data_IF_514442829022
#
_entry.id   IF_514442829022
#
_cell.length_a   1.000
_cell.length_b   1.000
_cell.length_c   1.000
_cell.angle_alpha   90.00
_cell.angle_beta   90.00
_cell.angle_gamma   90.00
#
_symmetry.space_group_name_H-M   'P 1'
#
loop_
_entity.id
_entity.type
_entity.pdbx_description
1 polymer ?
#
# COMPACT_ATOMS: atom_id res chain seq x y z
N UNK A 1 -7.45 16.89 -2.70
CA UNK A 1 -6.79 16.54 -1.30
C UNK A 1 -7.38 15.56 -0.83
N UNK A 2 -6.64 14.45 -0.59
CA UNK A 2 -7.37 13.33 -0.48
C UNK A 2 -6.56 12.69 0.93
N UNK A 3 -7.04 12.24 2.07
CA UNK A 3 -6.47 11.75 3.37
C UNK A 3 -5.90 10.29 2.93
N UNK A 4 -4.26 10.15 3.09
CA UNK A 4 -4.12 8.88 2.88
C UNK A 4 -4.03 8.30 4.39
N UNK A 5 -4.58 8.18 5.41
CA UNK A 5 -4.80 7.30 6.39
C UNK A 5 -3.06 7.31 6.82
N UNK A 6 -1.91 7.67 6.31
CA UNK A 6 -0.72 7.53 6.96
C UNK A 6 -0.20 8.73 8.75
N UNK A 7 -0.01 8.69 9.64
CA UNK A 7 0.24 9.69 10.27
C UNK A 7 1.62 9.78 10.66
N UNK A 8 2.40 9.07 10.30
CA UNK A 8 3.81 8.90 10.83
C UNK A 8 4.91 8.57 9.66
N UNK A 9 6.10 9.60 9.29
CA UNK A 9 6.99 8.07 8.72
C UNK A 9 7.68 7.39 9.64
N UNK A 10 8.57 6.96 8.85
CA UNK A 10 9.03 5.64 9.78
C UNK A 10 10.39 6.52 10.81
N UNK A 11 10.37 5.52 11.90
CA UNK A 11 11.40 6.21 12.99
C UNK A 11 12.94 5.92 13.09
N UNK A 12 13.33 4.77 12.59
CA UNK A 12 14.08 3.85 12.59
C UNK A 12 14.03 2.62 13.91
N UNK A 13 12.71 2.48 14.35
CA UNK A 13 12.48 1.53 15.33
C UNK A 13 11.55 0.25 13.93
N UNK A 14 11.51 0.70 13.06
CA UNK A 14 10.70 -0.51 11.97
C UNK A 14 11.29 -1.90 11.78
N UNK A 15 10.92 -2.88 12.28
CA UNK A 15 11.38 -4.20 12.09
C UNK A 15 10.52 -5.12 11.56
N UNK A 16 11.19 -6.41 11.03
CA UNK A 16 10.46 -7.52 10.24
C UNK A 16 10.40 -7.85 9.31
N UNK A 17 9.66 -8.91 8.20
CA UNK A 17 9.05 -8.99 7.28
C UNK A 17 7.89 -8.71 7.10
N UNK A 18 8.09 -7.65 5.91
CA UNK A 18 6.71 -7.41 4.94
C UNK A 18 6.77 -7.67 3.56
N UNK A 19 5.68 -7.80 2.68
CA UNK A 19 5.20 -8.06 1.54
C UNK A 19 4.62 -6.60 1.08
N UNK A 20 5.24 -6.33 0.27
CA UNK A 20 4.56 -5.26 -0.90
C UNK A 20 4.34 -5.75 -2.09
N UNK A 21 2.83 -5.07 -2.16
CA UNK A 21 2.67 -5.04 -4.06
C UNK A 21 2.31 -3.64 -4.49
N UNK A 22 2.99 -3.80 -5.96
CA UNK A 22 2.82 -2.61 -6.77
C UNK A 22 2.13 -2.79 -8.12
N UNK A 23 0.92 -2.61 -8.10
CA UNK A 23 -0.01 -2.21 -9.05
C UNK A 23 0.12 -0.80 -9.80
N UNK A 24 0.59 0.03 -10.78
CA UNK A 24 0.40 1.03 -11.29
C UNK A 24 0.51 0.84 -12.62
N UNK A 25 1.11 0.11 -13.33
CA UNK A 25 0.90 0.26 -15.20
C UNK A 25 0.92 -1.83 -15.55
N UNK A 26 1.60 -2.00 -16.53
CA UNK A 26 1.84 -2.80 -17.08
C UNK A 26 2.50 -4.10 -16.16
N UNK A 27 2.61 -3.61 -15.41
CA UNK A 27 4.03 -4.30 -14.87
C UNK A 27 3.53 -4.38 -12.92
N UNK A 28 3.06 -5.51 -12.83
CA UNK A 28 3.23 -5.99 -11.33
C UNK A 28 4.20 -6.12 -10.67
N UNK A 29 4.28 -5.72 -9.41
CA UNK A 29 5.62 -6.07 -8.90
C UNK A 29 5.03 -6.88 -7.28
N UNK A 30 6.22 -7.77 -6.98
CA UNK A 30 5.77 -8.94 -5.49
C UNK A 30 7.30 -8.27 -4.74
N UNK A 31 7.32 -7.98 -3.54
CA UNK A 31 8.45 -7.02 -2.96
C UNK A 31 8.26 -8.06 -1.76
N UNK A 32 9.21 -8.82 -0.90
CA UNK A 32 9.65 -9.63 0.22
C UNK A 32 10.97 -8.11 0.88
N UNK A 33 10.69 -7.45 1.93
CA UNK A 33 11.32 -6.42 2.66
C UNK A 33 11.67 -7.27 3.99
N UNK A 34 12.76 -7.05 4.29
CA UNK A 34 13.53 -6.99 5.85
C UNK A 34 14.08 -5.59 6.46
N UNK A 35 13.14 -5.18 7.82
CA UNK A 35 13.64 -4.22 7.96
C UNK A 35 14.36 -4.91 9.34
N UNK A 36 15.75 -4.02 9.31
CA UNK A 36 16.09 -4.15 10.67
C UNK A 36 16.25 -2.27 11.44
N UNK A 37 15.67 -2.27 11.92
CA UNK A 37 15.82 -0.42 12.46
C UNK A 37 15.93 0.19 11.19
N UNK A 38 16.78 1.18 10.71
CA UNK A 38 17.46 1.73 9.90
C UNK A 38 18.19 0.83 8.45
N UNK A 39 17.91 -0.64 8.76
CA UNK A 39 18.13 -1.43 7.27
C UNK A 39 17.44 -1.74 6.82
N UNK A 40 17.30 -1.96 5.56
CA UNK A 40 16.51 -2.86 4.85
C UNK A 40 17.46 -3.68 3.91
N UNK A 41 16.90 -4.90 3.55
CA UNK A 41 16.91 -5.58 2.89
C UNK A 41 15.67 -6.30 1.62
N UNK A 42 15.89 -6.29 0.85
CA UNK A 42 14.55 -6.00 -0.12
C UNK A 42 15.19 -7.35 -1.45
N UNK A 43 14.32 -8.03 -1.48
CA UNK A 43 14.45 -8.99 -2.86
C UNK A 43 13.21 -8.53 -3.85
N UNK A 44 12.64 -8.91 -4.90
CA UNK A 44 11.25 -8.83 -5.75
C UNK A 44 11.30 -9.28 -6.92
N UNK A 45 10.12 -9.72 -7.64
CA UNK A 45 9.85 -9.79 -8.64
C UNK A 45 8.70 -9.42 -9.59
N UNK A 46 9.10 -9.19 -10.99
CA UNK A 46 8.23 -8.33 -11.72
C UNK A 46 7.63 -9.21 -12.53
N UNK A 47 6.23 -9.18 -12.69
CA UNK A 47 5.05 -9.85 -13.24
C UNK A 47 4.57 -8.96 -14.10
N UNK A 48 4.68 -9.77 -15.50
CA UNK A 48 3.83 -9.29 -16.48
C UNK A 48 2.14 -9.06 -16.41
N UNK A 49 1.42 -8.20 -16.51
CA UNK A 49 0.26 -8.38 -16.39
C UNK A 49 -0.71 -8.63 -17.51
N UNK A 50 -1.35 -10.01 -18.19
CA UNK A 50 -1.78 -9.42 -19.61
C UNK A 50 -2.51 -8.63 -20.20
N UNK A 51 -3.02 -7.92 -21.21
CA UNK A 51 -4.09 -7.37 -21.32
C UNK A 51 -5.32 -7.37 -21.38
N UNK A 52 -5.41 -8.76 -21.67
CA UNK A 52 -6.50 -9.43 -21.02
C UNK A 52 -7.31 -9.29 -20.33
N UNK A 53 -6.28 -9.63 -18.96
CA UNK A 53 -6.32 -9.46 -17.61
C UNK A 53 -6.72 -8.04 -17.17
N UNK A 54 -5.97 -7.40 -17.42
CA UNK A 54 -6.07 -5.49 -17.51
C UNK A 54 -7.43 -4.92 -17.93
N UNK A 55 -7.83 -5.86 -18.95
CA UNK A 55 -9.45 -5.44 -19.35
C UNK A 55 -10.38 -6.59 -19.30
N UNK A 56 -10.19 -7.00 -18.61
CA UNK A 56 -11.50 -8.51 -18.53
C UNK A 56 -12.25 -8.53 -16.95
N UNK A 57 -12.40 -9.20 -15.90
CA UNK A 57 -13.38 -8.91 -14.88
C UNK A 57 -12.27 -8.42 -13.46
N UNK A 58 -12.67 -7.90 -12.16
CA UNK A 58 -11.80 -7.87 -11.73
C UNK A 58 -11.58 -8.77 -11.13
N UNK A 59 -12.42 -9.96 -10.83
CA UNK A 59 -11.97 -11.18 -10.44
C UNK A 59 -10.79 -11.45 -10.97
N UNK A 60 -10.68 -11.53 -12.53
CA UNK A 60 -9.56 -12.33 -12.84
C UNK A 60 -8.67 -11.56 -12.62
N UNK A 61 -7.98 -10.04 -12.56
CA UNK A 61 -7.25 -9.41 -12.48
C UNK A 61 -6.60 -9.19 -10.78
N UNK A 62 -7.54 -9.71 -9.89
CA UNK A 62 -7.19 -9.81 -8.24
C UNK A 62 -6.99 -11.22 -8.28
N UNK A 63 -7.17 -12.14 -8.75
CA UNK A 63 -6.54 -13.74 -9.06
C UNK A 63 -5.24 -13.57 -9.67
N UNK A 64 -5.32 -13.27 -11.05
CA UNK A 64 -3.75 -12.84 -11.04
C UNK A 64 -2.49 -12.38 -10.24
N UNK A 65 -2.97 -11.22 -9.26
CA UNK A 65 -2.38 -10.71 -8.52
C UNK A 65 -1.76 -11.53 -7.37
N UNK A 66 -3.03 -12.69 -7.04
CA UNK A 66 -2.94 -13.25 -5.99
C UNK A 66 -2.18 -14.94 -6.29
N UNK A 67 -1.90 -15.33 -7.84
CA UNK A 67 -1.17 -16.08 -8.47
C UNK A 67 0.05 -15.70 -8.02
N UNK A 68 0.44 -14.31 -8.84
CA UNK A 68 1.97 -13.56 -9.00
C UNK A 68 2.46 -13.99 -7.35
N UNK A 69 1.76 -13.50 -6.58
CA UNK A 69 2.01 -13.06 -4.90
C UNK A 69 2.55 -15.03 -4.29
N UNK A 70 1.52 -15.67 -4.76
CA UNK A 70 1.52 -17.05 -4.26
C UNK A 70 2.95 -18.07 -5.04
N UNK A 71 3.11 -17.94 -6.17
CA UNK A 71 4.77 -17.96 -7.25
C UNK A 71 5.73 -17.22 -6.57
N UNK A 72 5.95 -15.86 -6.25
CA UNK A 72 6.66 -15.13 -5.35
C UNK A 72 7.21 -15.89 -3.66
N UNK A 73 6.03 -15.92 -3.17
CA UNK A 73 6.37 -16.63 -1.77
C UNK A 73 7.02 -18.12 -1.86
N UNK A 74 6.25 -18.66 -2.76
CA UNK A 74 7.50 -20.15 -3.22
C UNK A 74 8.65 -19.96 -3.29
N UNK A 75 8.63 -19.24 -4.53
CA UNK A 75 10.28 -18.95 -4.56
C UNK A 75 11.39 -18.25 -3.69
N UNK A 76 10.82 -17.57 -2.88
CA UNK A 76 11.56 -16.79 -1.55
C UNK A 76 11.59 -17.83 -0.30
N UNK A 77 11.30 -18.91 -0.79
CA UNK A 77 10.56 -19.90 0.78
C UNK A 77 9.99 -19.34 1.84
N UNK A 78 8.91 -18.17 1.57
CA UNK A 78 7.91 -17.30 2.22
C UNK A 78 6.88 -18.72 3.27
N UNK A 79 6.87 -19.03 4.15
CA UNK A 79 5.83 -19.90 4.88
C UNK A 79 4.58 -19.20 4.48
N UNK A 80 3.81 -19.86 3.77
CA UNK A 80 2.24 -19.76 3.93
C UNK A 80 1.84 -19.89 5.14
N UNK A 81 2.16 -20.44 6.46
CA UNK A 81 1.53 -20.59 7.60
C UNK A 81 1.87 -19.69 8.41
N UNK A 82 2.64 -18.14 7.78
CA UNK A 82 2.95 -17.06 8.39
C UNK A 82 1.99 -16.07 7.91
N UNK A 83 1.16 -15.32 8.50
CA UNK A 83 0.28 -13.68 8.02
C UNK A 83 1.06 -13.17 8.52
N UNK A 84 2.14 -12.72 6.96
CA UNK A 84 3.00 -11.58 6.90
C UNK A 84 2.26 -10.02 6.60
N UNK A 85 2.18 -9.19 7.14
CA UNK A 85 2.03 -7.45 7.18
C UNK A 85 2.36 -7.30 5.92
N UNK A 86 1.31 -6.58 4.81
CA UNK A 86 1.48 -6.47 3.79
C UNK A 86 0.94 -5.07 3.57
N UNK A 87 1.81 -4.21 2.41
CA UNK A 87 1.28 -2.95 2.25
C UNK A 87 1.13 -3.04 0.50
N UNK A 88 -0.09 -3.05 0.18
CA UNK A 88 -0.38 -2.57 -1.50
C UNK A 88 -0.28 -1.12 -1.72
N UNK A 89 0.58 -1.25 -2.49
CA UNK A 89 0.60 0.23 -3.64
C UNK A 89 -0.68 0.02 -4.83
N UNK A 90 -1.48 0.82 -4.78
CA UNK A 90 -2.65 0.77 -5.59
C UNK A 90 -2.42 2.01 -6.27
N UNK A 91 -1.90 2.18 -7.35
CA UNK A 91 -1.37 3.30 -8.35
C UNK A 91 -2.53 3.75 -8.95
N UNK A 92 -4.00 3.98 -8.24
CA UNK A 92 -4.81 4.18 -9.41
C UNK A 92 -6.07 4.92 -8.07
N UNK A 93 -6.77 6.16 -8.71
CA UNK A 93 -7.67 7.31 -7.97
C UNK A 93 -8.46 6.34 -7.21
N UNK A 94 -7.85 6.71 -5.59
CA UNK A 94 -8.95 6.06 -5.27
C UNK A 94 -9.82 6.55 -3.35
N UNK A 95 -11.05 6.42 -3.20
CA UNK A 95 -11.37 7.21 -1.86
C UNK A 95 -11.10 6.14 -1.18
N UNK A 96 -9.78 6.43 -0.24
CA UNK A 96 -9.34 6.02 0.75
C UNK A 96 -10.70 6.59 2.68
N UNK A 97 -11.37 5.23 2.95
CA UNK A 97 -11.79 5.25 4.15
C UNK A 97 -10.93 4.79 5.18
N UNK A 98 -10.32 3.97 5.21
CA UNK A 98 -9.07 3.96 5.96
C UNK A 98 -7.77 3.30 5.55
N UNK A 99 -6.89 3.14 6.10
CA UNK A 99 -5.67 2.61 5.96
C UNK A 99 -5.74 1.34 5.03
N UNK A 100 -6.66 0.75 5.61
CA UNK A 100 -6.85 -0.53 5.02
C UNK A 100 -8.11 -1.18 3.89
N UNK A 101 -8.78 0.26 3.89
CA UNK A 101 -10.52 0.47 2.49
C UNK A 101 -9.67 1.30 1.88
N UNK A 102 -9.81 0.69 0.64
CA UNK A 102 -10.05 1.97 -0.44
C UNK A 102 -10.60 1.65 -1.90
N UNK A 103 -11.71 2.41 -1.90
CA UNK A 103 -12.83 2.26 -3.10
C UNK A 103 -12.20 3.04 -4.33
N UNK A 104 -11.62 2.15 -5.38
CA UNK A 104 -11.66 2.38 -6.84
C UNK A 104 -12.55 3.55 -7.09
N UNK A 105 -11.94 5.19 -8.20
CA UNK A 105 -12.93 5.69 -8.39
C UNK A 105 -13.18 5.18 -10.03
N UNK A 106 -11.99 5.58 -10.25
CA UNK A 106 -11.71 5.36 -12.04
C UNK A 106 -10.70 4.46 -12.35
N UNK A 107 -10.37 4.00 -13.30
CA UNK A 107 -9.79 2.96 -13.88
C UNK A 107 -8.65 4.31 -14.62
N UNK A 108 -7.28 4.03 -14.84
CA UNK A 108 -6.74 4.61 -15.85
C UNK A 108 -5.22 3.54 -16.51
N UNK A 109 -4.34 4.70 -17.15
CA UNK A 109 -3.03 3.69 -17.48
C UNK A 109 -3.36 2.95 -18.49
N UNK A 110 -5.20 2.88 -18.58
CA UNK A 110 -5.40 1.05 -20.02
C UNK A 110 -5.97 0.01 -19.38
N UNK A 111 -6.15 0.28 -17.96
CA UNK A 111 -6.94 -0.66 -17.01
C UNK A 111 -8.54 -0.16 -17.79
N UNK A 112 -9.34 -1.80 -17.52
CA UNK A 112 -10.94 -1.01 -17.61
C UNK A 112 -11.57 -2.58 -17.11
N UNK A 113 -10.91 -3.31 -16.10
CA UNK A 113 -11.40 -4.42 -15.59
C UNK A 113 -12.65 -4.00 -14.76
N UNK A 114 -14.15 -5.03 -15.21
CA UNK A 114 -15.21 -4.96 -14.82
C UNK A 114 -15.13 -5.06 -13.20
N UNK A 115 -16.07 -4.61 -12.66
CA UNK A 115 -16.50 -4.90 -11.55
C UNK A 115 -15.45 -3.85 -10.27
N UNK A 116 -14.66 -3.26 -11.06
CA UNK A 116 -14.21 -2.73 -9.76
C UNK A 116 -14.20 -1.61 -9.11
N UNK A 117 -14.03 -0.73 -10.17
CA UNK A 117 -15.00 0.67 -10.04
C UNK A 117 -15.93 0.73 -8.55
N UNK A 118 -15.66 2.06 -7.66
CA UNK A 118 -16.33 1.49 -6.58
C UNK A 118 -16.58 0.67 -5.49
N UNK A 119 -15.62 -0.33 -6.09
CA UNK A 119 -15.40 -1.86 -5.21
C UNK A 119 -13.94 -1.33 -4.26
N UNK A 120 -14.30 -1.86 -2.98
CA UNK A 120 -12.99 -1.66 -2.03
C UNK A 120 -11.54 -2.89 -2.89
N UNK A 121 -10.89 -2.52 -3.03
CA UNK A 121 -9.42 -3.21 -3.67
C UNK A 121 -8.82 -4.27 -2.62
N UNK A 122 -9.02 -3.61 -1.35
CA UNK A 122 -8.49 -4.70 -0.25
C UNK A 122 -9.08 -5.83 -0.05
N UNK A 123 -10.89 -5.33 -0.24
CA UNK A 123 -11.80 -6.44 -0.13
C UNK A 123 -11.34 -7.44 -1.39
N UNK A 124 -11.27 -7.05 -2.42
CA UNK A 124 -11.64 -7.63 -3.57
C UNK A 124 -9.82 -8.67 -3.75
N UNK A 125 -8.60 -8.13 -3.11
CA UNK A 125 -7.37 -8.97 -3.11
C UNK A 125 -7.62 -9.83 -1.98
N UNK A 126 -8.38 -9.67 -1.12
CA UNK A 126 -8.51 -11.03 0.19
C UNK A 126 -9.64 -12.30 -0.58
N UNK A 127 -10.35 -11.55 -1.18
CA UNK A 127 -11.28 -12.26 -1.63
C UNK A 127 -10.89 -13.33 -2.91
N UNK A 128 -9.54 -12.93 -3.74
CA UNK A 128 -8.81 -13.31 -4.33
C UNK A 128 -7.36 -14.63 -3.65
N UNK A 129 -7.29 -14.36 -2.90
CA UNK A 129 -6.25 -14.81 -1.98
C UNK A 129 -7.40 -16.12 -1.47
N UNK A 130 -8.35 -15.83 -0.77
CA UNK A 130 -9.43 -16.66 -0.15
C UNK A 130 -9.87 -17.67 -1.06
N UNK A 131 -10.42 -17.43 -2.38
CA UNK A 131 -10.27 -18.33 -3.36
C UNK A 131 -9.11 -19.58 -3.97
N UNK A 132 -7.95 -19.15 -3.38
CA UNK A 132 -6.54 -19.68 -3.86
C UNK A 132 -6.54 -20.74 -2.92
N UNK A 133 -6.99 -20.61 -1.39
CA UNK A 133 -6.54 -21.24 -0.26
C UNK A 133 -5.00 -21.51 0.41
N UNK A 134 -4.19 -21.16 -0.76
CA UNK A 134 -2.50 -21.78 -0.83
C UNK A 134 -1.93 -20.49 0.16
N UNK A 135 -2.60 -19.21 -0.05
CA UNK A 135 -1.99 -18.32 0.78
C UNK A 135 -3.53 -17.22 1.33
N UNK A 136 -2.56 -16.39 2.47
CA UNK A 136 -3.24 -16.15 3.38
C UNK A 136 -2.07 -14.47 4.08
N UNK A 137 -2.82 -13.17 3.60
CA UNK A 137 -2.06 -11.94 4.13
C UNK A 137 -3.22 -11.47 4.69
N UNK A 138 -2.25 -10.34 5.32
CA UNK A 138 -2.74 -9.35 6.31
C UNK A 138 -2.36 -8.05 5.95
N UNK A 139 -3.48 -7.36 5.11
CA UNK A 139 -3.55 -6.20 4.39
C UNK A 139 -3.36 -5.53 5.63
N UNK A 140 -2.35 -4.88 5.69
CA UNK A 140 -2.18 -3.56 6.58
C UNK A 140 -2.02 -2.06 5.95
N UNK A 141 -2.18 -2.27 5.21
CA UNK A 141 -1.92 -0.84 4.36
C UNK A 141 -2.65 -1.12 2.72
N UNK A 142 -3.22 0.01 2.20
CA UNK A 142 -3.34 0.22 1.00
C UNK A 142 -3.33 1.87 1.09
N UNK A 143 -2.39 2.34 -0.50
CA UNK A 143 -1.52 3.68 -0.46
C UNK A 143 -1.29 3.97 -2.07
N UNK A 144 -1.62 5.10 -1.80
CA UNK A 144 -0.81 5.64 -3.29
C UNK A 144 0.67 5.52 -3.31
N UNK A 145 1.48 5.49 -4.76
CA UNK A 145 2.87 5.92 -5.10
C UNK A 145 3.40 6.86 -4.51
N UNK A 146 2.98 7.98 -4.64
CA UNK A 146 3.62 9.32 -4.07
C UNK A 146 3.35 9.26 -2.26
N UNK A 147 2.34 8.55 -1.36
CA UNK A 147 2.44 8.07 -0.38
C UNK A 147 3.68 7.64 -0.08
N UNK A 148 4.30 6.46 -0.75
CA UNK A 148 5.46 5.43 -0.66
C UNK A 148 6.26 5.57 -1.02
N UNK A 149 6.46 6.83 -2.30
CA UNK A 149 7.69 7.22 -2.16
C UNK A 149 8.15 8.85 -0.94
N UNK A 150 7.56 9.32 -0.83
CA UNK A 150 7.64 9.88 0.51
C UNK A 150 8.51 8.84 1.64
N UNK A 151 7.77 7.58 1.95
CA UNK A 151 7.79 6.96 3.06
C UNK A 151 9.29 6.58 2.84
N UNK A 152 9.45 6.09 1.20
CA UNK A 152 10.66 5.91 1.23
C UNK A 152 12.36 6.60 1.17
N UNK A 153 11.62 7.58 0.99
CA UNK A 153 13.04 8.93 1.30
C UNK A 153 12.83 9.19 2.91
N UNK A 154 12.18 9.52 4.03
CA UNK A 154 11.84 9.30 5.10
C UNK A 154 12.55 8.40 5.98
N UNK A 155 12.34 7.18 5.37
CA UNK A 155 13.59 6.29 5.70
C UNK A 155 14.94 6.13 6.13
N UNK A 156 14.87 6.88 4.40
CA UNK A 156 16.94 7.47 4.77
C UNK A 156 16.83 9.12 4.96
N UNK A 157 15.85 10.11 5.15
CA UNK A 157 16.51 11.24 5.44
C UNK A 157 14.99 11.72 6.42
N UNK A 158 14.85 12.02 7.62
CA UNK A 158 13.82 11.92 8.13
C UNK A 158 12.90 13.00 7.71
N UNK A 159 13.51 14.26 7.70
CA UNK A 159 13.18 15.16 7.27
C UNK A 159 12.29 15.64 6.22
N UNK A 160 12.23 14.65 4.96
CA UNK A 160 11.31 14.57 4.06
C UNK A 160 10.03 14.08 4.23
N UNK A 161 9.59 15.34 4.45
CA UNK A 161 7.62 15.81 4.40
C UNK A 161 6.75 15.96 2.97
N UNK A 162 7.30 15.72 1.86
CA UNK A 162 6.96 15.58 0.48
C UNK A 162 7.70 14.85 -0.11
N UNK A 163 6.26 13.87 -0.95
CA UNK A 163 6.69 12.98 -2.12
C UNK A 163 6.13 13.26 -3.30
N UNK A 164 7.31 13.61 -4.38
CA UNK A 164 6.43 14.01 -5.74
C UNK A 164 6.90 12.76 -6.54
N UNK A 165 5.50 12.61 -7.77
CA UNK A 165 6.02 11.95 -8.64
C UNK A 165 5.53 12.51 -10.03
N UNK A 166 7.13 12.37 -10.46
CA UNK A 166 6.67 13.65 -12.29
C UNK A 166 7.27 12.26 -13.24
N UNK A 167 6.54 11.46 -14.23
CA UNK A 167 6.65 10.20 -14.91
C UNK A 167 5.48 10.30 -16.14
N UNK A 168 4.95 8.94 -16.10
CA UNK A 168 3.39 8.82 -17.08
C UNK A 168 2.28 9.66 -16.33
N UNK A 169 2.24 9.75 -15.41
CA UNK A 169 1.36 11.06 -14.67
C UNK A 169 2.17 11.77 -13.60
N UNK A 170 1.52 12.99 -13.18
CA UNK A 170 2.55 13.99 -12.15
C UNK A 170 1.76 13.67 -10.53
N UNK A 171 2.22 13.96 -9.76
CA UNK A 171 1.20 14.01 -8.68
C UNK A 171 2.34 14.09 -7.34
N UNK A 172 1.67 14.61 -6.13
CA UNK A 172 2.69 14.94 -5.25
C UNK A 172 1.68 14.30 -3.91
N UNK A 173 2.27 14.33 -2.57
CA UNK A 173 1.74 14.28 -1.40
C UNK A 173 2.48 14.34 -0.26
N UNK A 174 2.54 14.88 0.69
CA UNK A 174 2.90 15.81 1.95
C UNK A 174 2.02 15.57 2.91
N UNK A 175 2.95 15.70 4.22
CA UNK A 175 2.43 15.56 5.76
C UNK A 175 1.53 17.10 6.28
N UNK A 176 0.29 16.86 5.92
CA UNK A 176 -0.77 18.01 6.84
C UNK A 176 -1.03 17.75 7.96
N UNK A 177 -1.29 18.95 8.97
CA UNK A 177 -1.80 18.91 10.25
C UNK A 177 -3.58 18.81 10.27
N UNK A 178 -3.77 17.20 10.99
CA UNK A 178 -5.29 17.16 11.05
C UNK A 178 -6.02 18.29 11.23
N UNK A 179 -5.61 19.11 12.03
CA UNK A 179 -6.29 20.44 12.37
C UNK A 179 -6.74 20.85 11.13
N UNK A 180 -6.25 21.14 9.91
CA UNK A 180 -5.95 21.71 9.20
C UNK A 180 -6.82 21.47 7.49
N UNK A 181 -7.24 19.96 8.14
CA UNK A 181 -7.90 19.28 7.11
C UNK A 181 -9.49 19.11 7.71
N UNK A 182 -10.51 20.22 6.84
CA UNK A 182 -11.57 20.90 7.03
C UNK A 182 -12.16 19.72 6.74
N UNK A 183 -12.43 18.88 5.95
CA UNK A 183 -12.93 17.35 5.63
C UNK A 183 -13.24 16.13 6.22
N UNK A 184 -12.53 16.60 7.91
CA UNK A 184 -12.24 15.83 8.76
C UNK A 184 -12.51 15.88 10.01
N UNK A 185 -13.01 17.88 10.15
CA UNK A 185 -13.24 18.26 11.37
C UNK A 185 -14.47 18.06 11.91
N UNK A 186 -14.28 16.86 13.29
CA UNK A 186 -15.65 16.49 14.28
C UNK A 186 -15.43 14.81 13.36
N UNK A 187 -14.18 14.46 12.99
CA UNK A 187 -14.02 13.16 12.90
C UNK A 187 -12.57 13.22 13.02
N UNK A 188 -11.78 13.95 14.10
CA UNK A 188 -10.46 13.78 14.18
C UNK A 188 -10.48 12.77 15.48
N UNK A 189 -10.09 11.14 15.50
CA UNK A 189 -10.48 10.36 16.53
C UNK A 189 -9.27 10.52 17.49
N UNK A 190 -9.73 10.52 18.35
CA UNK A 190 -9.09 10.70 19.96
C UNK A 190 -8.14 9.23 20.13
N UNK A 191 -7.42 8.91 19.05
CA UNK A 191 -6.77 7.38 19.10
C UNK A 191 -5.14 7.70 19.63
N UNK A 192 -4.99 8.42 19.90
CA UNK A 192 -3.36 8.74 20.93
C UNK A 192 -2.02 8.26 19.42
N UNK A 193 -2.95 8.62 18.35
CA UNK A 193 -1.64 8.87 17.43
C UNK A 193 -1.62 10.12 16.86
N UNK A 194 -0.62 10.10 15.97
CA UNK A 194 0.16 11.49 15.67
C UNK A 194 -0.95 12.46 15.24
N UNK A 195 -0.92 13.94 15.17
CA UNK A 195 -1.74 14.71 14.81
C UNK A 195 -1.17 15.39 13.12
N UNK A 196 -1.05 13.78 12.63
CA UNK A 196 -0.62 14.28 10.85
C UNK A 196 -1.10 13.53 10.03
N UNK A 197 -1.50 13.65 8.89
CA UNK A 197 -1.81 12.96 7.71
C UNK A 197 -1.17 13.33 6.60
N UNK A 198 -0.63 12.18 5.98
CA UNK A 198 -0.17 12.78 4.31
C UNK A 198 -1.71 12.85 3.61
N UNK A 199 -1.46 13.57 3.28
CA UNK A 199 -2.07 14.62 2.04
C UNK A 199 -1.90 13.93 0.53
N UNK A 200 -2.83 13.35 -0.07
CA UNK A 200 -2.24 13.44 -1.66
C UNK A 200 -3.21 13.77 -2.69
N UNK A 201 -2.56 14.38 -3.68
CA UNK A 201 -3.04 14.07 -5.32
C UNK A 201 -3.28 12.82 -5.83
N UNK A 202 -4.28 12.61 -6.79
CA UNK A 202 -4.26 11.18 -7.12
C UNK A 202 -3.54 11.30 -8.09
N UNK A 203 -2.66 10.58 -8.28
CA UNK A 203 -2.07 9.39 -9.70
C UNK A 203 -0.73 8.87 -9.72
N UNK A 204 -0.95 7.75 -9.93
CA UNK A 204 0.98 7.03 -10.32
C UNK A 204 1.88 6.91 -9.40
N UNK A 205 2.59 5.65 -9.36
CA UNK A 205 3.96 4.44 -8.99
C UNK A 205 5.23 4.62 -7.76
N UNK A 206 5.15 3.87 -7.07
CA UNK A 206 6.04 3.45 -6.33
C UNK A 206 6.03 2.45 -4.69
N UNK A 207 6.51 0.97 -5.40
CA UNK A 207 6.30 -0.22 -4.06
C UNK A 207 6.99 -0.25 -2.89
N UNK A 208 8.19 0.39 -3.22
CA UNK A 208 9.37 0.11 -1.70
C UNK A 208 8.56 0.51 -1.01
N UNK A 209 8.10 2.09 -0.62
CA UNK A 209 7.09 2.56 0.14
C UNK A 209 5.50 1.52 1.01
N UNK A 210 5.18 1.06 0.46
CA UNK A 210 4.63 0.20 0.94
C UNK A 210 4.90 -0.43 1.69
N UNK A 211 5.75 -1.25 1.92
CA UNK A 211 6.40 -1.89 2.97
C UNK A 211 6.77 -1.00 4.23
N UNK A 212 7.13 0.27 4.35
CA UNK A 212 7.51 1.31 5.20
C UNK A 212 6.12 1.77 5.39
N UNK A 213 5.10 1.87 4.70
CA UNK A 213 3.73 1.97 5.14
C UNK A 213 2.88 0.59 6.52
N UNK A 214 3.27 -0.07 5.60
CA UNK A 214 2.74 -1.45 6.76
C UNK A 214 3.75 -2.04 7.98
N UNK A 215 4.85 -1.31 7.81
CA UNK A 215 5.94 -1.20 9.01
C UNK A 215 5.46 0.00 9.97
N UNK A 216 5.23 0.82 9.52
CA UNK A 216 4.62 2.02 10.48
C UNK A 216 3.71 1.96 10.85
N UNK A 217 2.84 1.42 10.28
CA UNK A 217 0.97 1.03 10.71
C UNK A 217 1.25 -0.01 11.95
N UNK A 218 1.90 -1.03 11.50
CA UNK A 218 2.10 -2.24 12.48
C UNK A 218 3.00 -1.63 13.70
N UNK A 219 3.67 -1.03 13.71
CA UNK A 219 4.59 -0.42 14.90
C UNK A 219 3.53 0.48 15.85
N UNK A 220 2.48 1.81 15.40
CA UNK A 220 1.87 2.11 15.69
C UNK A 220 0.96 1.61 16.45
N UNK A 221 -0.13 0.31 15.54
CA UNK A 221 -0.56 -0.92 16.45
C UNK A 221 -0.76 -1.02 17.52
N UNK A 222 1.15 -1.69 17.26
CA UNK A 222 1.60 -2.14 18.57
C UNK A 222 1.96 -1.16 19.95
N UNK A 223 2.42 -0.56 19.48
CA UNK A 223 1.83 1.18 20.54
C UNK A 223 0.75 1.47 21.12
N UNK A 224 -0.33 1.43 20.38
CA UNK A 224 -1.85 1.64 20.71
C UNK A 224 -1.90 0.33 21.75
N UNK A 225 -1.74 -0.48 21.15
CA UNK A 225 -1.95 -1.99 22.26
C UNK A 225 -0.85 -2.26 23.55
N UNK A 226 0.32 -1.35 23.74
CA UNK A 226 1.00 -1.24 24.80
C UNK A 226 1.93 -2.45 24.77
N UNK A 227 2.03 -3.64 23.53
CA UNK A 227 2.87 -4.48 23.29
C UNK A 227 4.18 -4.03 22.57
N UNK A 228 5.19 -3.23 23.62
CA UNK A 228 5.91 -2.60 23.19
C UNK A 228 7.54 -3.84 23.53
#
# INVERSE_FOLDING_TARGET
>A
MLPSFVRAVPNGKECGDFLALDLGGTNFRVLLIRLSGREAEMTGKIFRVPESVMRGTGEALFDHIAECMAKFMVEQGVSTAQRLPLGFTFSFPCKQEGLTCAKLINWTKGFNATDVEGSDVVTLLREACRRRQDIDIDVVAVLNDTVGTLMACAFKENSCQIGVIVGTGTNACYMEKLCRIGKLQGEIPEDNLPDEYQLMLSEDGSGRGAALVAAVATRMKKEQLGCA
#
